data_IF_293129916678
#
_entry.id   IF_293129916678
#
_cell.length_a   1.000
_cell.length_b   1.000
_cell.length_c   1.000
_cell.angle_alpha   90.00
_cell.angle_beta   90.00
_cell.angle_gamma   90.00
#
_symmetry.space_group_name_H-M   'P 1'
#
loop_
_entity.id
_entity.type
_entity.pdbx_description
1 polymer ?
2 non-polymer ?
3 non-polymer ?
4 non-polymer ?
5 non-polymer ?
6 non-polymer ?
7 non-polymer ?
8 water ?
#
# COMPACT_ATOMS: atom_id res chain seq x y z
N UNK A 5 -17.07 -0.58 -15.44
CA UNK A 5 -16.70 0.37 -16.57
C UNK A 5 -15.36 0.13 -17.27
N UNK A 6 -14.55 -0.76 -16.71
CA UNK A 6 -13.20 -1.00 -17.19
C UNK A 6 -13.05 -2.44 -17.78
N UNK A 7 -12.04 -2.68 -18.60
CA UNK A 7 -11.79 -4.04 -19.15
C UNK A 7 -11.71 -5.14 -18.09
N UNK A 8 -11.08 -4.89 -16.94
CA UNK A 8 -10.89 -6.04 -16.03
C UNK A 8 -12.07 -5.98 -15.07
N UNK A 9 -12.95 -6.95 -15.24
CA UNK A 9 -14.02 -7.14 -14.30
C UNK A 9 -13.59 -7.64 -12.92
N UNK A 10 -12.52 -8.44 -12.87
CA UNK A 10 -11.95 -8.98 -11.62
C UNK A 10 -10.46 -8.73 -11.63
N UNK A 11 -9.87 -8.45 -10.47
CA UNK A 11 -8.45 -8.19 -10.27
C UNK A 11 -8.04 -9.04 -9.07
N UNK A 12 -7.17 -10.05 -9.29
CA UNK A 12 -6.71 -10.92 -8.21
C UNK A 12 -5.52 -10.33 -7.50
N UNK A 13 -4.63 -9.62 -8.22
CA UNK A 13 -3.31 -9.37 -7.66
C UNK A 13 -3.01 -7.96 -8.11
N UNK A 14 -2.46 -7.17 -7.21
CA UNK A 14 -2.12 -5.76 -7.37
C UNK A 14 -0.72 -5.77 -6.83
N UNK A 15 0.28 -5.74 -7.70
CA UNK A 15 1.68 -5.93 -7.21
C UNK A 15 2.51 -4.67 -7.27
N UNK A 16 3.06 -4.15 -6.18
CA UNK A 16 3.87 -2.94 -6.33
C UNK A 16 5.38 -3.28 -6.43
N UNK A 17 6.11 -2.47 -7.21
CA UNK A 17 7.59 -2.57 -7.32
C UNK A 17 8.27 -1.21 -7.10
N UNK A 18 9.33 -1.15 -6.30
CA UNK A 18 10.01 0.14 -6.15
C UNK A 18 10.52 0.65 -7.51
N UNK A 19 10.46 1.95 -7.78
CA UNK A 19 10.78 2.40 -9.14
C UNK A 19 12.26 2.79 -9.26
N UNK A 20 12.94 2.99 -8.14
CA UNK A 20 14.32 3.45 -8.10
C UNK A 20 14.98 3.12 -6.76
N UNK A 21 15.93 2.17 -6.75
CA UNK A 21 16.58 1.78 -5.50
C UNK A 21 18.03 2.25 -5.50
N UNK A 22 18.52 2.72 -4.35
CA UNK A 22 19.87 3.27 -4.29
C UNK A 22 20.92 2.20 -3.91
N UNK A 23 22.20 2.53 -4.06
CA UNK A 23 23.28 1.58 -3.81
C UNK A 23 23.80 1.33 -5.22
N UNK A 24 23.02 0.57 -5.99
CA UNK A 24 22.98 0.79 -7.43
C UNK A 24 24.05 0.18 -8.34
N UNK A 25 23.71 -0.98 -8.87
CA UNK A 25 23.94 -1.23 -10.29
C UNK A 25 22.92 -0.35 -11.06
N UNK A 26 21.75 -0.91 -11.38
CA UNK A 26 20.73 -0.27 -12.19
C UNK A 26 19.59 0.00 -11.20
N UNK A 27 19.31 1.26 -10.89
CA UNK A 27 18.19 1.62 -10.00
C UNK A 27 16.82 1.09 -10.46
N UNK A 28 16.59 0.92 -11.77
CA UNK A 28 15.41 0.28 -12.32
C UNK A 28 15.30 -1.24 -12.25
N UNK A 29 16.21 -1.88 -11.53
CA UNK A 29 16.38 -3.33 -11.61
C UNK A 29 15.08 -4.03 -11.20
N UNK A 30 14.52 -3.63 -10.05
CA UNK A 30 13.20 -4.21 -9.70
C UNK A 30 12.08 -4.02 -10.70
N UNK A 31 11.99 -2.90 -11.41
CA UNK A 31 11.00 -2.78 -12.46
C UNK A 31 11.23 -3.63 -13.70
N UNK A 32 12.50 -3.72 -14.12
CA UNK A 32 12.86 -4.50 -15.33
C UNK A 32 12.51 -5.95 -15.09
N UNK A 33 12.79 -6.43 -13.89
CA UNK A 33 12.46 -7.83 -13.59
C UNK A 33 10.95 -8.06 -13.50
N UNK A 34 10.22 -7.18 -12.79
CA UNK A 34 8.77 -7.38 -12.61
C UNK A 34 8.11 -7.26 -13.96
N UNK A 35 8.67 -6.41 -14.82
CA UNK A 35 8.12 -6.32 -16.17
C UNK A 35 8.27 -7.54 -17.04
N UNK A 36 9.18 -8.46 -16.69
CA UNK A 36 9.35 -9.71 -17.46
C UNK A 36 8.56 -10.90 -16.95
N UNK A 37 7.88 -10.73 -15.82
CA UNK A 37 7.06 -11.81 -15.25
C UNK A 37 5.94 -12.25 -16.19
N UNK A 38 5.53 -13.52 -16.19
CA UNK A 38 4.52 -14.08 -17.12
C UNK A 38 3.74 -15.21 -16.47
N UNK A 39 2.61 -15.57 -17.05
CA UNK A 39 1.75 -16.62 -16.49
C UNK A 39 1.32 -16.32 -15.04
N UNK A 40 1.39 -17.34 -14.19
CA UNK A 40 0.84 -17.27 -12.87
C UNK A 40 1.74 -16.40 -12.04
N UNK A 41 2.92 -16.12 -12.59
CA UNK A 41 3.88 -15.30 -11.88
C UNK A 41 3.57 -13.82 -12.11
N UNK A 42 2.73 -13.50 -13.11
CA UNK A 42 2.54 -12.08 -13.47
C UNK A 42 1.21 -11.57 -12.87
N UNK A 43 1.20 -10.33 -12.39
CA UNK A 43 -0.03 -9.86 -11.68
C UNK A 43 -1.11 -9.39 -12.63
N UNK A 44 -2.39 -9.48 -12.26
CA UNK A 44 -3.43 -8.80 -13.07
C UNK A 44 -3.16 -7.28 -13.18
N UNK A 45 -2.60 -6.69 -12.15
CA UNK A 45 -2.36 -5.23 -12.14
C UNK A 45 -1.01 -5.06 -11.56
N UNK A 46 -0.16 -4.38 -12.30
CA UNK A 46 1.18 -4.17 -11.83
C UNK A 46 1.35 -2.70 -11.54
N UNK A 47 1.90 -2.36 -10.38
CA UNK A 47 2.00 -0.98 -9.93
C UNK A 47 3.45 -0.54 -9.72
N UNK A 48 4.07 0.06 -10.75
CA UNK A 48 5.33 0.67 -10.36
C UNK A 48 5.10 1.77 -9.35
N UNK A 49 5.74 1.69 -8.21
CA UNK A 49 5.40 2.50 -7.07
C UNK A 49 6.35 3.60 -6.75
N UNK A 50 6.06 4.80 -7.25
CA UNK A 50 6.80 5.99 -6.90
C UNK A 50 6.55 6.60 -5.54
N UNK A 51 5.65 5.98 -4.76
CA UNK A 51 5.32 6.52 -3.44
C UNK A 51 6.02 5.70 -2.38
N UNK A 52 5.30 5.01 -1.49
CA UNK A 52 5.98 4.43 -0.31
C UNK A 52 7.02 3.32 -0.59
N UNK A 53 6.98 2.70 -1.75
CA UNK A 53 8.03 1.72 -2.09
C UNK A 53 9.40 2.32 -2.34
N UNK A 54 9.42 3.64 -2.58
CA UNK A 54 10.56 4.39 -3.10
C UNK A 54 10.96 5.47 -2.11
N UNK A 55 12.26 5.53 -1.78
CA UNK A 55 12.76 6.58 -0.92
C UNK A 55 12.47 7.92 -1.56
N UNK A 56 12.15 8.93 -0.75
CA UNK A 56 11.85 10.28 -1.31
C UNK A 56 12.92 10.91 -2.24
N UNK A 57 14.19 10.86 -1.83
CA UNK A 57 15.35 11.42 -2.58
C UNK A 57 15.52 10.70 -3.90
N UNK A 58 14.83 9.56 -4.01
CA UNK A 58 14.87 8.73 -5.21
C UNK A 58 13.71 8.81 -6.20
N UNK A 59 12.73 9.69 -5.93
CA UNK A 59 11.45 9.62 -6.65
C UNK A 59 11.50 10.34 -7.98
N UNK A 60 12.34 11.37 -8.07
CA UNK A 60 12.54 11.93 -9.39
C UNK A 60 13.19 10.98 -10.39
N UNK A 61 14.16 10.22 -9.90
CA UNK A 61 14.80 9.20 -10.74
C UNK A 61 13.84 8.04 -10.99
N UNK A 62 13.07 7.71 -9.94
CA UNK A 62 11.96 6.75 -10.11
C UNK A 62 11.00 7.10 -11.21
N UNK A 63 10.61 8.36 -11.42
CA UNK A 63 9.64 8.59 -12.48
C UNK A 63 10.24 8.49 -13.87
N UNK A 64 11.51 8.87 -13.98
CA UNK A 64 12.28 8.56 -15.24
C UNK A 64 12.37 7.06 -15.49
N UNK A 65 12.65 6.31 -14.42
CA UNK A 65 12.74 4.85 -14.57
C UNK A 65 11.44 4.29 -15.05
N UNK A 66 10.33 4.81 -14.49
CA UNK A 66 9.04 4.39 -14.99
C UNK A 66 8.87 4.62 -16.47
N UNK A 67 9.19 5.82 -16.93
CA UNK A 67 9.07 6.06 -18.38
C UNK A 67 9.95 5.09 -19.21
N UNK A 68 11.19 4.94 -18.77
CA UNK A 68 12.19 4.09 -19.48
C UNK A 68 11.80 2.61 -19.55
N UNK A 69 11.49 1.99 -18.40
CA UNK A 69 11.07 0.60 -18.42
C UNK A 69 9.79 0.31 -19.17
N UNK A 70 8.74 1.14 -18.98
CA UNK A 70 7.48 0.82 -19.63
C UNK A 70 7.60 1.07 -21.14
N UNK A 71 8.35 2.11 -21.45
CA UNK A 71 8.77 2.36 -22.85
C UNK A 71 9.27 1.07 -23.57
N UNK A 72 10.28 0.48 -22.95
CA UNK A 72 11.02 -0.68 -23.51
C UNK A 72 10.31 -2.02 -23.39
N UNK A 73 9.56 -2.20 -22.29
CA UNK A 73 8.94 -3.50 -21.98
C UNK A 73 7.43 -3.59 -21.83
N UNK A 74 6.76 -2.45 -21.79
CA UNK A 74 5.37 -2.49 -21.40
C UNK A 74 4.55 -3.12 -22.49
N UNK A 75 5.02 -3.08 -23.74
CA UNK A 75 4.22 -3.64 -24.82
C UNK A 75 3.76 -5.08 -24.64
N UNK A 76 4.58 -5.94 -24.04
CA UNK A 76 4.12 -7.35 -23.89
C UNK A 76 3.91 -7.70 -22.43
N UNK A 77 3.86 -6.72 -21.52
CA UNK A 77 3.54 -7.08 -20.14
C UNK A 77 2.14 -7.67 -20.18
N UNK A 78 1.88 -8.86 -19.60
CA UNK A 78 0.53 -9.31 -19.94
C UNK A 78 -0.63 -8.77 -19.05
N UNK A 79 -0.35 -8.28 -17.85
CA UNK A 79 -1.38 -7.65 -16.98
C UNK A 79 -1.59 -6.17 -17.30
N UNK A 80 -2.15 -5.36 -16.40
CA UNK A 80 -2.37 -3.93 -16.74
C UNK A 80 -1.39 -3.17 -15.95
N UNK A 81 -0.88 -2.06 -16.47
CA UNK A 81 0.07 -1.25 -15.76
C UNK A 81 -0.57 0.10 -15.25
N UNK A 82 -0.45 0.35 -13.96
CA UNK A 82 -1.07 1.53 -13.31
C UNK A 82 -0.06 1.99 -12.30
N UNK A 83 0.87 2.92 -12.61
CA UNK A 83 1.84 3.32 -11.61
C UNK A 83 1.27 4.17 -10.43
N UNK A 84 1.83 4.06 -9.24
CA UNK A 84 1.38 4.87 -8.09
C UNK A 84 2.21 6.14 -8.04
N UNK A 85 1.53 7.30 -8.05
CA UNK A 85 2.13 8.62 -7.92
C UNK A 85 2.06 9.08 -6.46
N UNK A 86 2.77 10.14 -6.13
CA UNK A 86 2.59 10.66 -4.77
C UNK A 86 1.32 11.53 -4.70
N UNK A 87 0.70 11.59 -3.52
CA UNK A 87 -0.49 12.45 -3.31
C UNK A 87 -0.72 12.59 -1.82
N UNK A 88 -1.33 13.68 -1.38
CA UNK A 88 -1.81 13.59 -0.02
C UNK A 88 -2.90 14.66 0.11
N UNK A 89 -4.01 14.27 0.73
CA UNK A 89 -5.14 15.16 1.01
C UNK A 89 -4.74 16.43 1.79
N UNK A 90 -3.73 16.39 2.66
CA UNK A 90 -3.34 17.53 3.46
C UNK A 90 -2.06 18.22 2.96
N UNK A 91 -1.52 17.86 1.79
CA UNK A 91 -0.31 18.53 1.28
C UNK A 91 -0.43 18.98 -0.17
N UNK A 92 -0.66 20.26 -0.36
CA UNK A 92 -0.75 20.75 -1.75
C UNK A 92 0.53 20.52 -2.58
N UNK A 93 1.69 20.51 -1.91
CA UNK A 93 3.03 20.34 -2.59
C UNK A 93 3.09 18.92 -3.10
N UNK A 94 2.64 17.97 -2.29
CA UNK A 94 2.60 16.57 -2.72
C UNK A 94 1.63 16.32 -3.85
N UNK A 95 0.44 16.95 -3.82
CA UNK A 95 -0.50 16.78 -4.94
C UNK A 95 0.17 17.28 -6.21
N UNK A 96 0.78 18.46 -6.11
CA UNK A 96 1.37 19.07 -7.31
C UNK A 96 2.50 18.19 -7.87
N UNK A 97 3.33 17.65 -6.99
CA UNK A 97 4.40 16.73 -7.39
C UNK A 97 3.85 15.51 -8.12
N UNK A 98 2.71 14.96 -7.67
CA UNK A 98 2.19 13.74 -8.30
C UNK A 98 1.59 14.11 -9.61
N UNK A 99 0.95 15.27 -9.68
CA UNK A 99 0.52 15.68 -10.99
C UNK A 99 1.73 15.93 -11.95
N UNK A 100 2.76 16.66 -11.54
CA UNK A 100 3.87 16.87 -12.51
C UNK A 100 4.49 15.57 -13.02
N UNK A 101 4.68 14.61 -12.11
CA UNK A 101 5.13 13.27 -12.52
C UNK A 101 4.18 12.62 -13.49
N UNK A 102 2.84 12.74 -13.36
CA UNK A 102 1.98 12.02 -14.27
C UNK A 102 2.07 12.68 -15.61
N UNK A 103 2.21 14.00 -15.55
CA UNK A 103 2.28 14.73 -16.80
C UNK A 103 3.55 14.27 -17.61
N UNK A 104 4.71 14.16 -16.97
CA UNK A 104 5.97 13.65 -17.58
C UNK A 104 5.80 12.24 -18.13
N UNK A 105 5.30 11.34 -17.28
CA UNK A 105 5.12 9.94 -17.65
C UNK A 105 4.23 9.78 -18.88
N UNK A 106 3.21 10.62 -19.09
CA UNK A 106 2.32 10.34 -20.21
C UNK A 106 2.67 11.11 -21.48
N UNK A 107 3.77 11.84 -21.48
CA UNK A 107 4.18 12.52 -22.73
C UNK A 107 4.27 11.44 -23.82
N UNK A 108 3.47 11.50 -24.89
CA UNK A 108 3.33 10.43 -25.89
C UNK A 108 4.62 10.26 -26.75
N UNK A 109 5.40 11.33 -26.84
CA UNK A 109 6.73 11.29 -27.45
C UNK A 109 7.63 10.29 -26.72
N UNK A 110 7.38 9.99 -25.45
CA UNK A 110 8.30 9.10 -24.72
C UNK A 110 8.01 7.61 -24.78
N UNK A 111 6.90 7.25 -25.41
CA UNK A 111 6.52 5.88 -25.62
C UNK A 111 6.06 5.04 -24.42
N UNK A 112 5.94 5.64 -23.24
CA UNK A 112 5.32 4.91 -22.14
C UNK A 112 3.76 4.86 -22.09
N UNK A 113 3.07 5.93 -22.52
CA UNK A 113 1.64 6.12 -22.22
C UNK A 113 0.72 5.15 -22.94
N UNK A 114 1.16 4.75 -24.15
CA UNK A 114 0.45 3.71 -24.86
C UNK A 114 0.36 2.40 -24.10
N UNK A 115 1.22 2.13 -23.12
CA UNK A 115 1.13 0.88 -22.35
C UNK A 115 0.65 1.07 -20.88
N UNK A 116 0.16 2.26 -20.55
CA UNK A 116 -0.31 2.61 -19.18
C UNK A 116 -1.84 2.66 -19.18
N UNK A 117 -2.50 1.89 -18.32
CA UNK A 117 -3.94 1.94 -18.32
C UNK A 117 -4.48 3.01 -17.32
N UNK A 118 -3.67 3.44 -16.35
CA UNK A 118 -4.14 4.48 -15.39
C UNK A 118 -3.13 4.66 -14.29
N UNK A 119 -3.50 5.38 -13.22
CA UNK A 119 -2.56 5.69 -12.17
C UNK A 119 -3.30 5.42 -10.84
N UNK A 120 -2.53 5.21 -9.79
CA UNK A 120 -3.02 4.87 -8.48
C UNK A 120 -2.62 6.07 -7.62
N UNK A 121 -3.62 6.60 -6.89
CA UNK A 121 -3.51 7.76 -6.01
C UNK A 121 -3.71 7.39 -4.55
N UNK A 122 -2.64 7.64 -3.79
CA UNK A 122 -2.64 7.29 -2.41
C UNK A 122 -3.18 8.48 -1.57
N UNK A 123 -3.50 8.20 -0.33
CA UNK A 123 -3.78 9.17 0.72
C UNK A 123 -4.98 10.14 0.42
N UNK A 124 -5.96 9.73 -0.38
CA UNK A 124 -7.08 10.59 -0.74
C UNK A 124 -7.89 10.85 0.58
N UNK A 125 -8.66 11.91 0.61
CA UNK A 125 -9.47 12.27 1.80
C UNK A 125 -10.94 12.16 1.42
N UNK A 126 -11.72 13.22 1.67
CA UNK A 126 -13.16 13.23 1.28
C UNK A 126 -13.35 13.37 -0.21
N UNK A 127 -14.60 13.27 -0.66
CA UNK A 127 -14.82 13.23 -2.10
C UNK A 127 -14.31 14.50 -2.81
N UNK A 128 -14.23 15.66 -2.13
CA UNK A 128 -13.76 16.83 -2.85
C UNK A 128 -12.23 16.72 -3.13
N UNK A 129 -11.49 16.01 -2.29
CA UNK A 129 -10.04 15.72 -2.59
C UNK A 129 -9.96 14.72 -3.77
N UNK A 130 -10.86 13.73 -3.85
CA UNK A 130 -10.86 12.88 -5.06
C UNK A 130 -11.15 13.65 -6.33
N UNK A 131 -11.99 14.68 -6.27
CA UNK A 131 -12.30 15.46 -7.46
C UNK A 131 -10.98 16.21 -7.81
N UNK A 132 -10.18 16.60 -6.84
CA UNK A 132 -8.91 17.34 -7.23
C UNK A 132 -7.99 16.40 -8.06
N UNK A 133 -7.88 15.13 -7.68
CA UNK A 133 -7.01 14.24 -8.45
C UNK A 133 -7.68 14.07 -9.82
N UNK A 134 -8.98 13.77 -9.87
CA UNK A 134 -9.69 13.70 -11.12
C UNK A 134 -9.44 14.85 -12.08
N UNK A 135 -9.41 16.05 -11.53
CA UNK A 135 -9.15 17.20 -12.40
C UNK A 135 -7.71 17.12 -13.00
N UNK A 136 -6.72 16.75 -12.22
CA UNK A 136 -5.36 16.52 -12.78
C UNK A 136 -5.33 15.45 -13.85
N UNK A 137 -6.07 14.35 -13.71
CA UNK A 137 -6.13 13.35 -14.76
C UNK A 137 -6.69 13.99 -16.03
N UNK A 138 -7.79 14.75 -15.90
CA UNK A 138 -8.39 15.40 -17.05
C UNK A 138 -7.37 16.36 -17.72
N UNK A 139 -6.71 17.18 -16.92
CA UNK A 139 -5.70 18.09 -17.51
C UNK A 139 -4.58 17.33 -18.26
N UNK A 140 -3.97 16.31 -17.64
CA UNK A 140 -3.00 15.43 -18.30
C UNK A 140 -3.47 14.89 -19.62
N UNK A 141 -4.64 14.24 -19.66
CA UNK A 141 -5.29 13.83 -20.90
C UNK A 141 -5.36 14.88 -21.99
N UNK A 142 -5.87 16.04 -21.63
CA UNK A 142 -6.02 17.11 -22.61
C UNK A 142 -4.64 17.64 -23.04
N UNK A 143 -3.70 17.78 -22.14
CA UNK A 143 -2.39 18.34 -22.44
C UNK A 143 -1.68 17.40 -23.44
N UNK A 144 -2.02 16.11 -23.50
CA UNK A 144 -1.16 15.16 -24.22
C UNK A 144 -1.98 14.50 -25.31
N UNK A 145 -3.12 15.10 -25.64
CA UNK A 145 -4.09 14.57 -26.57
C UNK A 145 -4.54 13.13 -26.39
N UNK A 146 -4.62 12.66 -25.14
CA UNK A 146 -5.27 11.37 -24.90
C UNK A 146 -6.78 11.49 -24.90
N UNK A 147 -7.50 10.40 -25.12
CA UNK A 147 -8.95 10.53 -25.08
C UNK A 147 -9.38 10.87 -23.63
N UNK A 148 -10.32 11.80 -23.49
CA UNK A 148 -10.88 12.08 -22.16
C UNK A 148 -11.35 10.81 -21.44
N UNK A 149 -10.90 10.59 -20.20
CA UNK A 149 -11.40 9.43 -19.43
C UNK A 149 -10.60 8.16 -19.67
N UNK A 150 -9.59 8.22 -20.53
CA UNK A 150 -8.89 7.00 -20.90
C UNK A 150 -7.89 6.53 -19.83
N UNK A 151 -7.36 7.44 -19.02
CA UNK A 151 -6.56 6.96 -17.89
C UNK A 151 -7.47 6.63 -16.66
N UNK A 152 -7.49 5.36 -16.27
CA UNK A 152 -8.22 4.87 -15.10
C UNK A 152 -7.62 5.51 -13.86
N UNK A 153 -8.44 5.90 -12.87
CA UNK A 153 -7.90 6.30 -11.58
C UNK A 153 -8.25 5.23 -10.55
N UNK A 154 -7.31 4.88 -9.69
CA UNK A 154 -7.58 3.92 -8.63
C UNK A 154 -7.18 4.69 -7.39
N UNK A 155 -7.83 4.44 -6.26
CA UNK A 155 -7.40 5.20 -5.10
C UNK A 155 -7.07 4.23 -4.00
N UNK A 156 -6.16 4.62 -3.11
CA UNK A 156 -5.90 3.86 -1.93
C UNK A 156 -6.76 4.45 -0.75
N UNK A 157 -7.59 3.64 -0.08
CA UNK A 157 -8.49 4.05 1.04
C UNK A 157 -7.64 3.83 2.25
N UNK A 158 -7.06 4.91 2.79
CA UNK A 158 -6.17 4.72 3.92
C UNK A 158 -6.32 5.85 4.88
N UNK A 159 -7.56 6.39 4.93
CA UNK A 159 -7.96 7.29 6.00
C UNK A 159 -9.46 7.10 6.31
N UNK A 160 -9.83 7.49 7.51
CA UNK A 160 -11.21 7.57 7.93
C UNK A 160 -12.04 8.41 6.95
N UNK A 161 -11.52 9.53 6.45
CA UNK A 161 -12.29 10.42 5.58
C UNK A 161 -12.54 9.68 4.26
N UNK A 162 -11.57 8.90 3.72
CA UNK A 162 -11.78 8.36 2.41
C UNK A 162 -12.76 7.22 2.58
N UNK A 163 -12.68 6.50 3.70
CA UNK A 163 -13.63 5.40 3.94
C UNK A 163 -15.07 5.91 3.91
N UNK A 164 -15.31 7.02 4.61
CA UNK A 164 -16.65 7.67 4.53
C UNK A 164 -17.00 8.19 3.13
N UNK A 165 -15.97 8.67 2.39
CA UNK A 165 -16.26 9.23 1.06
C UNK A 165 -16.80 8.15 0.12
N UNK A 166 -16.65 6.87 0.43
CA UNK A 166 -17.13 5.84 -0.53
C UNK A 166 -18.66 5.76 -0.46
N UNK A 167 -19.28 6.31 0.61
CA UNK A 167 -20.74 6.24 0.83
C UNK A 167 -21.59 6.90 -0.27
N UNK A 168 -21.10 7.98 -0.91
CA UNK A 168 -21.97 8.68 -1.83
C UNK A 168 -21.37 8.74 -3.28
N UNK A 169 -20.52 7.77 -3.61
CA UNK A 169 -19.69 7.86 -4.78
C UNK A 169 -20.57 7.78 -5.99
N UNK A 170 -21.57 6.91 -5.98
CA UNK A 170 -22.43 6.81 -7.17
C UNK A 170 -23.00 8.14 -7.65
N UNK A 171 -23.66 8.91 -6.80
CA UNK A 171 -24.14 10.17 -7.29
C UNK A 171 -23.06 11.27 -7.50
N UNK A 172 -21.98 11.30 -6.72
CA UNK A 172 -20.88 12.25 -7.00
C UNK A 172 -20.26 11.94 -8.36
N UNK A 173 -20.06 10.67 -8.72
CA UNK A 173 -19.53 10.34 -10.03
C UNK A 173 -20.44 10.76 -11.16
N UNK A 174 -21.75 10.84 -10.90
CA UNK A 174 -22.63 11.30 -11.97
C UNK A 174 -22.62 12.78 -12.30
N UNK A 175 -22.04 13.60 -11.43
CA UNK A 175 -22.04 15.07 -11.65
C UNK A 175 -21.20 15.41 -12.89
N UNK A 176 -21.69 16.35 -13.70
CA UNK A 176 -20.93 16.38 -14.95
C UNK A 176 -19.76 17.37 -14.84
N UNK A 177 -19.51 17.94 -13.66
CA UNK A 177 -18.38 18.81 -13.42
C UNK A 177 -17.14 17.96 -13.17
N UNK A 178 -17.23 16.62 -13.04
CA UNK A 178 -16.07 15.76 -12.90
C UNK A 178 -16.04 14.64 -13.94
N UNK A 179 -14.93 13.91 -14.00
CA UNK A 179 -14.73 12.74 -14.87
C UNK A 179 -14.52 11.46 -14.01
N UNK A 180 -15.07 11.41 -12.79
CA UNK A 180 -14.80 10.33 -11.83
C UNK A 180 -15.41 9.03 -12.30
N UNK A 181 -16.09 8.96 -13.44
CA UNK A 181 -16.38 7.64 -14.04
C UNK A 181 -15.07 6.92 -14.40
N UNK A 182 -13.92 7.59 -14.43
CA UNK A 182 -12.61 6.88 -14.63
C UNK A 182 -12.14 5.99 -13.46
N UNK A 183 -12.84 6.08 -12.31
CA UNK A 183 -12.50 5.27 -11.17
C UNK A 183 -12.54 3.77 -11.49
N UNK A 184 -11.51 3.09 -11.00
CA UNK A 184 -11.30 1.66 -11.33
C UNK A 184 -11.17 0.89 -10.01
N UNK A 185 -10.06 0.96 -9.30
CA UNK A 185 -9.98 0.11 -8.12
C UNK A 185 -10.08 1.01 -6.87
N UNK A 186 -10.70 0.40 -5.85
CA UNK A 186 -10.70 1.01 -4.52
C UNK A 186 -9.88 0.04 -3.71
N UNK A 187 -8.74 0.52 -3.19
CA UNK A 187 -7.80 -0.44 -2.65
C UNK A 187 -7.52 -0.10 -1.22
N UNK A 188 -7.70 -0.99 -0.24
CA UNK A 188 -7.38 -0.63 1.13
C UNK A 188 -5.88 -0.48 1.37
N UNK A 189 -5.52 0.50 2.20
CA UNK A 189 -4.16 0.66 2.63
C UNK A 189 -4.09 0.52 4.13
N UNK A 190 -4.04 -0.71 4.63
CA UNK A 190 -4.16 -0.94 6.07
C UNK A 190 -3.08 -0.28 6.90
N UNK A 191 -1.91 -0.01 6.32
CA UNK A 191 -0.78 0.46 7.12
C UNK A 191 -0.99 1.94 7.45
N UNK A 192 -1.11 2.79 6.43
CA UNK A 192 -1.40 4.18 6.70
C UNK A 192 -2.79 4.36 7.35
N UNK A 193 -3.70 3.42 7.12
CA UNK A 193 -5.01 3.53 7.76
C UNK A 193 -4.88 3.31 9.25
N UNK A 194 -4.10 2.33 9.66
CA UNK A 194 -3.78 2.10 11.08
C UNK A 194 -3.27 3.32 11.77
N UNK A 195 -2.36 4.01 11.07
CA UNK A 195 -1.82 5.30 11.47
C UNK A 195 -2.92 6.35 11.68
N UNK A 196 -3.71 6.52 10.63
CA UNK A 196 -4.75 7.55 10.64
C UNK A 196 -5.78 7.27 11.71
N UNK A 197 -6.12 6.01 11.96
CA UNK A 197 -7.07 5.60 12.97
C UNK A 197 -6.42 5.59 14.37
N UNK A 198 -5.08 5.72 14.45
CA UNK A 198 -4.38 5.69 15.77
C UNK A 198 -4.50 4.32 16.45
N UNK A 199 -4.48 3.23 15.68
CA UNK A 199 -4.70 1.98 16.30
C UNK A 199 -3.34 1.47 16.83
N UNK A 200 -3.41 0.52 17.74
CA UNK A 200 -2.18 -0.15 18.18
C UNK A 200 -2.47 -1.58 18.57
N UNK A 201 -1.45 -2.40 18.44
CA UNK A 201 -1.62 -3.79 18.90
C UNK A 201 -0.43 -4.21 19.78
N UNK A 202 -0.57 -5.21 20.66
CA UNK A 202 0.58 -5.63 21.53
C UNK A 202 1.83 -6.05 20.72
N UNK A 203 1.69 -6.76 19.61
CA UNK A 203 2.82 -7.09 18.74
C UNK A 203 3.29 -6.00 17.74
N UNK A 204 2.45 -5.02 17.39
CA UNK A 204 2.89 -4.06 16.38
C UNK A 204 2.42 -4.54 15.03
N UNK A 205 1.87 -5.75 14.91
CA UNK A 205 1.32 -6.22 13.63
C UNK A 205 0.02 -5.42 13.32
N UNK A 206 -0.35 -5.37 12.04
CA UNK A 206 -1.57 -4.67 11.61
C UNK A 206 -2.82 -5.27 12.23
N UNK A 207 -3.73 -4.42 12.76
CA UNK A 207 -5.06 -4.96 13.02
C UNK A 207 -5.69 -5.54 11.71
N UNK A 208 -6.70 -6.37 11.84
CA UNK A 208 -7.37 -6.99 10.70
C UNK A 208 -8.40 -6.10 9.96
N UNK A 209 -8.91 -5.08 10.64
CA UNK A 209 -9.93 -4.11 10.10
C UNK A 209 -10.99 -4.75 9.22
N UNK A 210 -11.76 -5.70 9.77
CA UNK A 210 -12.79 -6.32 8.93
C UNK A 210 -13.80 -5.33 8.39
N UNK A 211 -14.19 -4.34 9.19
CA UNK A 211 -15.17 -3.35 8.71
C UNK A 211 -14.68 -2.48 7.58
N UNK A 212 -13.39 -2.13 7.61
CA UNK A 212 -12.86 -1.38 6.47
C UNK A 212 -13.03 -2.17 5.18
N UNK A 213 -12.71 -3.46 5.22
CA UNK A 213 -12.74 -4.31 4.05
C UNK A 213 -14.18 -4.54 3.62
N UNK A 214 -15.08 -4.73 4.58
CA UNK A 214 -16.50 -4.74 4.30
C UNK A 214 -16.97 -3.48 3.55
N UNK A 215 -16.65 -2.32 4.11
CA UNK A 215 -17.03 -1.03 3.48
C UNK A 215 -16.41 -0.72 2.13
N UNK A 216 -15.19 -1.23 1.88
CA UNK A 216 -14.51 -0.98 0.59
C UNK A 216 -15.13 -1.94 -0.43
N UNK A 217 -15.41 -3.16 0.00
CA UNK A 217 -16.18 -4.07 -0.88
C UNK A 217 -17.58 -3.58 -1.25
N UNK A 218 -18.37 -3.08 -0.28
CA UNK A 218 -19.65 -2.43 -0.49
C UNK A 218 -19.54 -1.23 -1.38
N UNK A 219 -18.53 -0.41 -1.13
CA UNK A 219 -18.41 0.82 -1.89
C UNK A 219 -18.18 0.48 -3.38
N UNK A 220 -17.32 -0.52 -3.62
CA UNK A 220 -17.06 -0.88 -5.00
C UNK A 220 -18.26 -1.48 -5.68
N UNK A 221 -18.96 -2.37 -4.97
CA UNK A 221 -20.20 -2.88 -5.57
C UNK A 221 -21.22 -1.78 -5.87
N UNK A 222 -21.39 -0.84 -4.95
CA UNK A 222 -22.40 0.21 -5.22
C UNK A 222 -22.02 1.15 -6.37
N UNK A 223 -20.73 1.38 -6.55
CA UNK A 223 -20.29 2.42 -7.52
C UNK A 223 -19.78 1.82 -8.86
N UNK A 224 -19.81 0.50 -9.03
CA UNK A 224 -19.15 -0.09 -10.22
C UNK A 224 -17.62 -0.09 -10.25
N UNK A 225 -16.94 -0.25 -9.12
CA UNK A 225 -15.46 -0.25 -9.00
C UNK A 225 -15.08 -1.67 -8.60
N UNK A 226 -13.80 -1.95 -8.40
CA UNK A 226 -13.39 -3.29 -7.96
C UNK A 226 -12.61 -3.12 -6.67
N UNK A 227 -12.89 -3.93 -5.63
CA UNK A 227 -12.32 -3.77 -4.29
C UNK A 227 -11.09 -4.68 -4.21
N UNK A 228 -9.96 -4.22 -3.66
CA UNK A 228 -8.70 -4.95 -3.48
C UNK A 228 -8.27 -4.69 -2.04
N UNK A 229 -7.81 -5.70 -1.33
CA UNK A 229 -7.19 -5.58 -0.03
C UNK A 229 -5.74 -5.05 -0.06
N UNK A 230 -5.29 -4.60 1.11
CA UNK A 230 -4.03 -3.90 1.26
C UNK A 230 -2.95 -4.94 1.54
N UNK A 231 -1.76 -4.45 1.91
CA UNK A 231 -0.61 -5.37 1.92
C UNK A 231 -0.57 -6.30 3.13
N UNK A 232 -0.13 -7.52 2.87
CA UNK A 232 0.00 -8.50 3.94
C UNK A 232 1.52 -8.55 4.22
N UNK A 233 1.96 -7.77 5.20
CA UNK A 233 3.39 -7.43 5.24
C UNK A 233 4.26 -8.52 5.91
N UNK A 234 3.68 -9.52 6.56
CA UNK A 234 4.46 -10.74 6.92
C UNK A 234 4.72 -11.59 5.69
N UNK A 235 5.61 -11.10 4.81
CA UNK A 235 5.73 -11.61 3.44
C UNK A 235 6.09 -13.09 3.35
N UNK A 236 6.68 -13.66 4.40
CA UNK A 236 7.05 -15.09 4.32
C UNK A 236 5.96 -16.05 4.79
N UNK A 237 4.93 -15.50 5.46
CA UNK A 237 3.84 -16.29 6.05
C UNK A 237 2.88 -16.69 4.92
N UNK A 238 3.20 -17.80 4.27
CA UNK A 238 2.34 -18.30 3.20
C UNK A 238 0.93 -18.66 3.70
N UNK A 239 0.87 -19.31 4.85
CA UNK A 239 -0.42 -19.79 5.32
C UNK A 239 -1.34 -18.62 5.76
N UNK A 240 -0.78 -17.64 6.47
CA UNK A 240 -1.47 -16.40 6.85
C UNK A 240 -2.04 -15.65 5.65
N UNK A 241 -1.27 -15.51 4.57
CA UNK A 241 -1.71 -14.82 3.37
C UNK A 241 -2.89 -15.60 2.80
N UNK A 242 -2.82 -16.93 2.81
CA UNK A 242 -3.95 -17.67 2.28
C UNK A 242 -5.22 -17.50 3.10
N UNK A 243 -5.10 -17.58 4.42
CA UNK A 243 -6.27 -17.41 5.31
C UNK A 243 -6.89 -15.98 5.17
N UNK A 244 -6.04 -14.96 5.02
CA UNK A 244 -6.52 -13.58 4.82
C UNK A 244 -7.29 -13.49 3.50
N UNK A 245 -6.75 -14.09 2.43
CA UNK A 245 -7.45 -14.05 1.14
C UNK A 245 -8.80 -14.72 1.19
N UNK A 246 -8.88 -15.86 1.87
CA UNK A 246 -10.15 -16.54 2.06
C UNK A 246 -11.10 -15.68 2.87
N UNK A 247 -10.64 -15.07 3.95
CA UNK A 247 -11.49 -14.13 4.71
C UNK A 247 -11.97 -12.94 3.84
N UNK A 248 -11.11 -12.32 3.04
CA UNK A 248 -11.47 -11.31 2.04
C UNK A 248 -12.52 -11.73 1.06
N UNK A 249 -12.37 -12.92 0.47
CA UNK A 249 -13.25 -13.41 -0.59
C UNK A 249 -14.65 -13.56 0.03
N UNK A 250 -14.74 -13.87 1.31
CA UNK A 250 -16.09 -14.00 1.91
C UNK A 250 -16.77 -12.64 2.15
N UNK A 251 -16.01 -11.55 1.99
CA UNK A 251 -16.53 -10.17 2.06
C UNK A 251 -16.75 -9.63 0.64
N UNK A 252 -16.40 -10.41 -0.39
CA UNK A 252 -16.54 -9.93 -1.77
C UNK A 252 -15.33 -9.09 -2.21
N UNK A 253 -14.25 -9.14 -1.44
CA UNK A 253 -13.03 -8.45 -1.84
C UNK A 253 -12.07 -9.49 -2.45
N UNK A 254 -12.06 -9.59 -3.77
CA UNK A 254 -11.48 -10.81 -4.39
C UNK A 254 -10.06 -10.56 -4.82
N UNK A 255 -9.57 -9.32 -4.72
CA UNK A 255 -8.19 -9.01 -5.07
C UNK A 255 -7.37 -8.66 -3.86
N UNK A 256 -6.05 -8.78 -3.94
CA UNK A 256 -5.22 -8.47 -2.78
C UNK A 256 -3.93 -7.86 -3.24
N UNK A 257 -3.31 -7.01 -2.42
CA UNK A 257 -2.02 -6.44 -2.77
C UNK A 257 -0.97 -7.59 -2.66
N UNK A 258 0.03 -7.58 -3.52
CA UNK A 258 1.16 -8.53 -3.47
C UNK A 258 2.45 -7.78 -3.31
N UNK A 259 3.34 -8.20 -2.40
CA UNK A 259 4.54 -7.39 -2.14
C UNK A 259 5.75 -8.08 -2.83
N UNK A 260 5.59 -9.36 -3.13
CA UNK A 260 6.73 -10.14 -3.66
C UNK A 260 6.30 -11.01 -4.82
N UNK A 261 7.28 -11.54 -5.60
CA UNK A 261 6.79 -12.39 -6.69
C UNK A 261 6.11 -13.65 -6.16
N UNK A 262 6.53 -14.11 -4.99
CA UNK A 262 5.89 -15.29 -4.38
C UNK A 262 4.43 -15.01 -3.95
N UNK A 263 4.18 -13.81 -3.42
CA UNK A 263 2.78 -13.42 -3.14
C UNK A 263 1.93 -13.34 -4.42
N UNK A 264 2.51 -12.87 -5.51
CA UNK A 264 1.79 -12.85 -6.76
C UNK A 264 1.22 -14.24 -7.13
N UNK A 265 2.11 -15.24 -7.04
CA UNK A 265 1.69 -16.58 -7.46
C UNK A 265 0.59 -17.04 -6.52
N UNK A 266 0.80 -16.97 -5.21
CA UNK A 266 -0.25 -17.41 -4.27
C UNK A 266 -1.60 -16.71 -4.49
N UNK A 267 -1.54 -15.39 -4.66
CA UNK A 267 -2.77 -14.62 -4.76
C UNK A 267 -3.42 -14.85 -6.12
N UNK A 268 -2.67 -15.21 -7.16
CA UNK A 268 -3.29 -15.58 -8.46
C UNK A 268 -4.07 -16.88 -8.44
N UNK A 269 -3.67 -17.77 -7.55
CA UNK A 269 -4.26 -19.11 -7.48
C UNK A 269 -5.38 -19.20 -6.46
N UNK A 270 -5.22 -18.49 -5.36
CA UNK A 270 -6.19 -18.60 -4.27
C UNK A 270 -7.67 -18.46 -4.65
N UNK A 271 -8.10 -17.49 -5.48
CA UNK A 271 -9.55 -17.45 -5.63
C UNK A 271 -10.12 -18.32 -6.74
N UNK A 272 -9.24 -18.98 -7.50
CA UNK A 272 -9.59 -20.01 -8.48
C UNK A 272 -10.23 -21.21 -7.78
N UNK A 273 -11.36 -21.69 -8.30
CA UNK A 273 -11.92 -22.85 -7.60
C UNK A 273 -11.03 -24.12 -7.71
N UNK A 274 -11.18 -25.09 -6.80
CA UNK A 274 -10.26 -26.23 -6.87
C UNK A 274 -10.47 -27.21 -8.06
N UNK A 275 -9.39 -27.95 -8.32
CA UNK A 275 -9.36 -29.04 -9.32
C UNK A 275 -10.42 -30.10 -8.97
N UNK A 276 -10.36 -30.62 -7.75
CA UNK A 276 -11.40 -31.54 -7.29
C UNK A 276 -11.63 -31.30 -5.80
N UNK A 277 -12.44 -32.17 -5.21
CA UNK A 277 -12.24 -32.62 -3.83
C UNK A 277 -13.67 -32.43 -3.45
N UNK A 278 -13.99 -32.41 -2.15
CA UNK A 278 -13.07 -32.60 -1.05
C UNK A 278 -13.96 -32.44 0.19
N UNK A 279 -14.04 -33.48 1.03
CA UNK A 279 -14.84 -33.45 2.25
C UNK A 279 -13.97 -33.10 3.44
N UNK A 280 -14.45 -32.29 4.38
CA UNK A 280 -13.64 -31.95 5.55
C UNK A 280 -14.37 -32.43 6.80
N UNK A 281 -13.59 -32.87 7.79
CA UNK A 281 -14.13 -33.27 9.08
C UNK A 281 -13.59 -32.36 10.16
N UNK A 282 -14.50 -31.74 10.90
CA UNK A 282 -14.18 -30.55 11.68
C UNK A 282 -14.04 -30.82 13.18
N UNK A 283 -14.25 -32.07 13.61
CA UNK A 283 -13.96 -32.41 15.01
C UNK A 283 -12.45 -32.51 15.23
N UNK A 284 -11.98 -31.76 16.23
CA UNK A 284 -10.59 -31.29 16.34
C UNK A 284 -9.82 -31.18 15.03
N UNK A 328 11.40 -26.32 8.36
CA UNK A 328 9.99 -26.54 8.10
C UNK A 328 9.19 -26.73 9.39
N UNK A 329 9.87 -27.12 10.48
CA UNK A 329 9.30 -26.97 11.82
C UNK A 329 9.33 -25.48 12.19
N UNK A 330 10.43 -24.84 11.77
CA UNK A 330 10.58 -23.39 11.84
C UNK A 330 9.30 -22.67 11.38
N UNK A 331 8.76 -23.03 10.22
CA UNK A 331 7.52 -22.41 9.73
C UNK A 331 6.27 -22.59 10.61
N UNK A 332 5.97 -23.77 11.14
CA UNK A 332 4.86 -23.80 12.10
C UNK A 332 5.23 -23.19 13.47
N UNK A 333 6.53 -23.05 13.74
CA UNK A 333 7.00 -22.32 14.94
C UNK A 333 6.80 -20.81 14.90
N UNK A 334 7.15 -20.17 13.79
CA UNK A 334 6.85 -18.77 13.53
C UNK A 334 5.34 -18.54 13.49
N UNK A 335 4.61 -19.45 12.87
CA UNK A 335 3.16 -19.49 12.99
C UNK A 335 2.70 -19.47 14.44
N UNK A 336 3.52 -19.94 15.39
CA UNK A 336 3.09 -20.02 16.79
C UNK A 336 3.67 -18.98 17.76
N UNK A 337 4.81 -18.40 17.41
CA UNK A 337 5.40 -17.36 18.24
C UNK A 337 4.95 -15.94 17.85
N UNK A 338 4.97 -15.02 18.80
CA UNK A 338 4.97 -13.60 18.49
C UNK A 338 5.84 -12.86 19.51
N UNK A 339 6.35 -11.70 19.11
CA UNK A 339 7.07 -10.85 20.02
C UNK A 339 6.19 -9.65 20.41
N UNK A 340 6.39 -9.16 21.64
CA UNK A 340 5.61 -8.06 22.20
C UNK A 340 6.65 -7.05 22.63
N UNK A 341 6.91 -6.07 21.76
CA UNK A 341 8.04 -5.18 21.99
C UNK A 341 7.82 -4.18 23.12
N UNK A 342 8.93 -3.69 23.66
CA UNK A 342 8.94 -2.84 24.84
C UNK A 342 8.93 -1.44 24.21
N UNK A 343 8.79 -0.41 25.02
CA UNK A 343 8.96 0.93 24.48
C UNK A 343 10.31 1.15 23.77
N UNK A 344 11.39 0.64 24.38
CA UNK A 344 12.72 0.61 23.75
C UNK A 344 12.81 -0.10 22.41
N UNK A 345 12.22 -1.28 22.33
CA UNK A 345 12.16 -2.01 21.06
C UNK A 345 11.54 -1.19 19.92
N UNK A 346 10.40 -0.55 20.20
CA UNK A 346 9.70 0.30 19.23
C UNK A 346 10.57 1.41 18.63
N UNK A 347 11.17 2.22 19.49
CA UNK A 347 12.16 3.19 19.01
C UNK A 347 13.28 2.57 18.15
N UNK A 348 13.78 1.40 18.54
CA UNK A 348 14.83 0.72 17.79
C UNK A 348 14.36 0.41 16.35
N UNK A 349 13.18 -0.21 16.21
CA UNK A 349 12.67 -0.52 14.87
C UNK A 349 12.57 0.72 13.99
N UNK A 350 12.23 1.84 14.63
CA UNK A 350 12.01 3.10 13.92
C UNK A 350 13.30 3.75 13.40
N UNK A 351 14.31 3.83 14.27
CA UNK A 351 15.67 4.31 13.94
C UNK A 351 16.35 3.45 12.87
N UNK A 352 16.31 2.13 13.07
CA UNK A 352 16.68 1.19 12.01
C UNK A 352 16.00 1.46 10.66
N UNK A 353 14.67 1.68 10.66
CA UNK A 353 14.00 1.98 9.39
C UNK A 353 14.42 3.33 8.78
N UNK A 354 14.43 4.35 9.63
CA UNK A 354 14.87 5.74 9.39
C UNK A 354 16.21 5.80 8.61
N UNK A 355 17.23 5.11 9.15
CA UNK A 355 18.54 4.89 8.51
C UNK A 355 18.47 4.22 7.13
N UNK A 356 17.70 3.14 6.99
CA UNK A 356 17.51 2.49 5.69
C UNK A 356 16.96 3.42 4.61
N UNK A 357 15.90 4.17 4.96
CA UNK A 357 15.26 5.15 4.05
C UNK A 357 16.25 6.26 3.66
N UNK A 358 16.95 6.80 4.65
CA UNK A 358 17.94 7.85 4.42
C UNK A 358 19.07 7.39 3.48
N UNK A 359 19.45 6.12 3.57
CA UNK A 359 20.32 5.48 2.58
C UNK A 359 19.75 5.14 1.20
N UNK A 360 18.55 5.60 0.83
CA UNK A 360 17.96 5.33 -0.49
C UNK A 360 17.13 4.07 -0.64
N UNK A 361 16.79 3.42 0.46
CA UNK A 361 15.85 2.29 0.38
C UNK A 361 14.47 2.60 0.98
N UNK A 362 13.44 2.50 0.15
CA UNK A 362 12.07 2.74 0.60
C UNK A 362 11.43 1.62 1.39
N UNK A 363 11.58 0.38 0.91
CA UNK A 363 11.07 -0.81 1.57
C UNK A 363 12.16 -1.85 1.92
N UNK A 364 12.07 -2.41 3.12
CA UNK A 364 13.06 -3.35 3.66
C UNK A 364 12.33 -4.45 4.43
N UNK A 365 12.90 -5.65 4.45
CA UNK A 365 12.37 -6.70 5.32
C UNK A 365 13.10 -6.50 6.65
N UNK A 366 12.38 -6.24 7.74
CA UNK A 366 12.99 -6.12 9.05
C UNK A 366 12.76 -7.41 9.83
N UNK A 367 13.70 -7.73 10.73
CA UNK A 367 13.84 -9.07 11.29
C UNK A 367 13.85 -9.09 12.82
N UNK A 368 13.04 -9.96 13.39
CA UNK A 368 13.15 -10.34 14.80
C UNK A 368 13.63 -11.79 14.85
N UNK A 369 14.73 -12.01 15.57
CA UNK A 369 15.48 -13.27 15.75
C UNK A 369 15.49 -13.76 17.21
N UNK A 370 15.35 -15.07 17.40
CA UNK A 370 15.28 -15.68 18.74
C UNK A 370 15.85 -17.10 18.89
N UNK A 371 16.05 -17.52 20.15
CA UNK A 371 16.22 -18.91 20.64
C UNK A 371 17.68 -19.36 20.61
N UNK A 381 14.64 -19.16 15.30
CA UNK A 381 13.70 -18.63 14.30
C UNK A 381 13.97 -17.17 13.89
N UNK A 382 13.37 -16.78 12.76
CA UNK A 382 13.58 -15.49 12.10
C UNK A 382 12.25 -14.98 11.49
N UNK A 383 11.65 -13.97 12.12
CA UNK A 383 10.33 -13.43 11.71
C UNK A 383 10.58 -12.21 10.82
N UNK A 384 10.06 -12.19 9.59
CA UNK A 384 10.29 -11.09 8.64
C UNK A 384 9.02 -10.25 8.44
N UNK A 385 9.16 -8.92 8.41
CA UNK A 385 8.02 -8.05 8.08
C UNK A 385 8.53 -6.93 7.17
N UNK A 386 7.82 -6.69 6.06
CA UNK A 386 8.06 -5.53 5.18
C UNK A 386 7.79 -4.24 5.95
N UNK A 387 8.81 -3.37 6.01
CA UNK A 387 8.75 -2.01 6.54
C UNK A 387 8.93 -0.96 5.45
N UNK A 388 8.07 0.06 5.54
CA UNK A 388 8.23 1.32 4.84
C UNK A 388 7.73 2.47 5.71
N UNK A 389 7.69 3.67 5.11
CA UNK A 389 7.42 4.93 5.81
C UNK A 389 6.07 4.83 6.54
N UNK A 390 5.11 4.17 5.91
CA UNK A 390 3.79 3.93 6.54
C UNK A 390 3.97 3.11 7.83
N UNK A 391 4.78 2.06 7.75
CA UNK A 391 4.98 1.19 8.89
C UNK A 391 5.61 1.99 10.03
N UNK A 392 6.61 2.79 9.65
CA UNK A 392 7.20 3.69 10.59
C UNK A 392 6.14 4.60 11.23
N UNK A 393 5.34 5.30 10.41
CA UNK A 393 4.32 6.21 10.98
C UNK A 393 3.38 5.45 11.92
N UNK A 394 2.91 4.28 11.46
CA UNK A 394 2.01 3.48 12.32
C UNK A 394 2.59 3.01 13.63
N UNK A 395 3.87 2.63 13.61
CA UNK A 395 4.56 2.17 14.84
C UNK A 395 4.65 3.26 15.90
N UNK A 396 4.62 4.53 15.52
CA UNK A 396 4.88 5.66 16.43
C UNK A 396 3.74 5.88 17.41
N UNK A 397 2.54 5.35 17.13
CA UNK A 397 1.39 5.66 18.04
C UNK A 397 1.59 5.42 19.53
N UNK A 398 2.10 4.25 19.93
CA UNK A 398 2.31 4.06 21.38
C UNK A 398 3.29 5.08 21.98
N UNK A 399 4.24 5.57 21.19
CA UNK A 399 5.13 6.65 21.58
C UNK A 399 4.44 8.03 21.65
N UNK A 400 3.68 8.40 20.61
CA UNK A 400 2.92 9.65 20.63
C UNK A 400 1.95 9.71 21.80
N UNK A 401 1.36 8.59 22.17
CA UNK A 401 0.51 8.56 23.32
C UNK A 401 1.36 8.77 24.58
N UNK A 402 2.46 8.06 24.71
CA UNK A 402 3.31 8.25 25.90
C UNK A 402 3.69 9.72 26.02
N UNK A 403 4.19 10.32 24.95
CA UNK A 403 4.55 11.74 24.95
C UNK A 403 3.43 12.70 25.34
N UNK A 404 2.22 12.51 24.78
CA UNK A 404 1.04 13.26 25.16
C UNK A 404 0.81 13.21 26.66
N UNK A 405 0.89 12.02 27.23
CA UNK A 405 0.66 11.73 28.63
C UNK A 405 1.74 12.39 29.52
N UNK A 406 3.00 12.21 29.15
CA UNK A 406 4.08 12.87 29.88
C UNK A 406 3.91 14.40 29.87
N UNK A 407 3.79 15.02 28.69
CA UNK A 407 3.50 16.45 28.55
C UNK A 407 2.33 17.01 29.39
N UNK A 408 1.27 16.22 29.59
CA UNK A 408 0.05 16.79 30.11
C UNK A 408 -0.26 16.27 31.50
N UNK A 409 0.51 15.26 31.94
CA UNK A 409 0.25 14.66 33.24
C UNK A 409 1.50 14.78 34.16
N UNK A 410 1.93 16.02 34.50
CA UNK A 410 3.12 16.16 35.41
C UNK A 410 3.01 15.34 36.71
N UNK A 411 1.80 15.18 37.21
CA UNK A 411 1.49 14.33 38.35
C UNK A 411 1.74 12.84 38.22
N UNK A 412 2.08 12.39 37.01
CA UNK A 412 2.32 10.99 36.71
C UNK A 412 3.79 10.81 36.39
N UNK A 413 4.60 11.88 36.38
CA UNK A 413 6.02 11.78 35.96
C UNK A 413 6.85 10.76 36.74
N UNK A 414 6.45 10.57 37.99
CA UNK A 414 7.16 9.79 38.98
C UNK A 414 6.85 8.32 38.75
N UNK A 415 5.56 7.96 38.69
CA UNK A 415 5.21 6.57 38.36
C UNK A 415 5.70 6.15 36.98
N UNK A 416 5.88 7.09 36.05
CA UNK A 416 6.29 6.70 34.70
C UNK A 416 7.80 6.43 34.68
N UNK A 417 8.51 7.26 35.44
CA UNK A 417 9.90 6.99 35.84
C UNK A 417 10.13 5.70 36.62
N UNK A 418 9.36 5.40 37.65
CA UNK A 418 9.38 4.04 38.19
C UNK A 418 9.13 2.94 37.13
N UNK A 419 8.08 3.10 36.32
CA UNK A 419 7.70 2.05 35.37
C UNK A 419 8.73 1.85 34.25
N UNK A 420 9.34 2.91 33.70
CA UNK A 420 10.30 2.78 32.63
C UNK A 420 11.81 2.94 32.93
N UNK A 421 12.13 3.73 33.94
CA UNK A 421 13.49 4.24 34.14
C UNK A 421 13.64 5.56 33.43
N UNK A 422 14.31 6.52 34.08
CA UNK A 422 14.44 7.91 33.61
C UNK A 422 15.17 8.04 32.28
N UNK A 423 15.88 6.97 31.94
CA UNK A 423 16.65 6.95 30.70
C UNK A 423 15.76 6.57 29.52
N UNK A 424 15.00 5.50 29.67
CA UNK A 424 13.99 5.11 28.68
C UNK A 424 13.01 6.26 28.41
N UNK A 425 12.59 6.93 29.48
CA UNK A 425 11.71 8.08 29.39
C UNK A 425 12.26 9.19 28.51
N UNK A 426 13.54 9.53 28.67
CA UNK A 426 14.06 10.75 28.05
C UNK A 426 14.33 10.41 26.60
N UNK A 427 14.61 9.14 26.34
CA UNK A 427 14.70 8.69 24.94
C UNK A 427 13.39 8.78 24.15
N UNK A 428 12.27 8.35 24.76
CA UNK A 428 10.90 8.39 24.20
C UNK A 428 10.52 9.82 23.90
N UNK A 429 10.72 10.67 24.90
CA UNK A 429 10.49 12.09 24.72
C UNK A 429 11.27 12.72 23.59
N UNK A 430 12.25 12.04 22.98
CA UNK A 430 13.01 12.62 21.86
C UNK A 430 12.46 12.34 20.47
N UNK A 431 11.83 11.19 20.27
CA UNK A 431 11.40 10.70 18.95
C UNK A 431 10.59 11.74 18.17
N UNK A 432 10.74 11.75 16.83
CA UNK A 432 9.94 12.53 15.87
C UNK A 432 9.69 14.01 16.17
#
# INVERSE_FOLDING_TARGET
MTERRHDREFVRTFFTSPTAVEGEDDSAKMLRRAAGLRGMQAPDVWVPDNEDATAPSMRDEGAENIVEVISEQGAEFPGEIHPRMVWHRDSPETRYQGFQHMLDITDPERGAVEHIHGFVIPEVGGIDDWKKADEFFTIVEHEHGLDEGSLAMSVIIESGEAELAMGDLRDEMGKPTNNLERLFLLVDGEVDYTKDMRAMTPTGELPAWPELRHNTSRGASAAGCVAVDGPYDDIRDVEGYRERMTDNQAKGMLGIWSLTPGQVVEANTSPLPPKTGSWLLDADGEEVELASEDGVEAYDGDRLSLEATDGGYELRVGGDARELTADELREELLGLTSYVPSMDDIVDSMEEFEAAKEAGRGAIAMTQSATLRIGGTEIDIEKDRMWDEATYQAAMTPISLFQDVYENRPDQHEELEERYGAGVVERAMEVGL
#
